data_IF_855182030510
#
_entry.id   IF_855182030510
#
_cell.length_a   1.000
_cell.length_b   1.000
_cell.length_c   1.000
_cell.angle_alpha   90.00
_cell.angle_beta   90.00
_cell.angle_gamma   90.00
#
_symmetry.space_group_name_H-M   'P 1'
#
loop_
_entity.id
_entity.type
_entity.pdbx_description
1 polymer ?
#
# COMPACT_ATOMS: atom_id res chain seq x y z
N UNK A 1 -2.81 -5.34 11.51
CA UNK A 1 -1.40 -5.33 12.05
C UNK A 1 -0.55 -4.07 12.05
N UNK A 2 -0.49 -3.55 12.87
CA UNK A 2 0.50 -2.81 12.79
C UNK A 2 2.64 -3.19 12.99
N UNK A 3 2.73 -3.24 11.68
CA UNK A 3 4.22 -3.70 11.86
C UNK A 3 5.20 -2.50 11.78
N UNK A 4 4.91 -1.67 12.42
CA UNK A 4 6.26 -0.72 12.59
C UNK A 4 7.57 -0.58 12.97
N UNK A 5 7.48 -1.64 14.23
CA UNK A 5 8.50 -2.41 14.77
C UNK A 5 8.92 -3.77 14.09
N UNK A 6 8.52 -4.46 13.11
CA UNK A 6 8.66 -5.61 12.61
C UNK A 6 9.03 -5.77 11.00
N UNK A 7 8.74 -5.28 10.27
CA UNK A 7 9.12 -5.14 9.18
C UNK A 7 10.21 -4.50 9.27
N UNK A 8 11.47 -5.56 8.33
CA UNK A 8 13.07 -5.43 8.72
C UNK A 8 13.47 -5.62 9.74
N UNK A 9 13.11 -6.36 10.53
CA UNK A 9 14.08 -6.26 12.14
C UNK A 9 13.19 -8.36 12.13
N UNK A 10 11.86 -8.86 11.72
CA UNK A 10 11.39 -10.02 11.96
C UNK A 10 11.02 -10.50 11.04
N UNK A 11 11.03 -11.87 10.71
CA UNK A 11 10.90 -12.80 9.45
C UNK A 11 9.48 -12.64 9.85
N UNK A 12 8.76 -12.40 8.65
CA UNK A 12 7.12 -11.79 8.16
C UNK A 12 6.61 -13.11 7.28
N UNK A 13 5.77 -13.51 7.16
CA UNK A 13 5.22 -14.30 6.27
C UNK A 13 3.68 -13.55 6.01
N UNK A 14 2.57 -12.52 5.93
CA UNK A 14 1.57 -12.29 5.72
C UNK A 14 0.72 -12.78 5.08
N UNK A 15 1.28 -13.29 4.07
CA UNK A 15 0.05 -14.34 2.98
C UNK A 15 -0.55 -15.60 4.10
N UNK A 16 0.59 -16.23 4.09
CA UNK A 16 0.48 -17.43 5.40
C UNK A 16 -0.21 -17.13 6.62
N UNK A 17 0.64 -16.48 7.56
CA UNK A 17 0.28 -15.69 8.50
C UNK A 17 -1.18 -15.56 8.57
N UNK A 18 -2.00 -14.93 7.63
CA UNK A 18 -3.51 -14.45 7.78
C UNK A 18 -4.06 -13.67 8.12
N UNK A 19 -3.21 -12.45 8.42
CA UNK A 19 -3.73 -10.78 8.87
C UNK A 19 -4.43 -10.84 7.70
N UNK A 20 -5.54 -10.00 7.94
CA UNK A 20 -6.74 -9.32 7.14
C UNK A 20 -5.89 -8.37 6.32
N UNK A 21 -5.55 -7.01 6.91
CA UNK A 21 -4.58 -6.27 6.77
C UNK A 21 -3.56 -5.42 7.56
N UNK A 22 -2.59 -5.24 7.47
CA UNK A 22 -1.02 -4.89 7.95
C UNK A 22 -1.13 -3.21 7.20
N UNK A 23 0.06 -2.56 8.01
CA UNK A 23 0.67 -1.32 7.74
C UNK A 23 2.09 -1.30 8.57
N UNK A 24 2.44 0.01 8.04
CA UNK A 24 4.20 -0.37 8.42
C UNK A 24 4.66 1.11 8.02
N UNK A 25 5.51 1.82 8.82
CA UNK A 25 6.65 2.72 8.47
C UNK A 25 7.41 2.21 7.91
N UNK A 26 8.36 3.02 6.79
CA UNK A 26 9.49 2.90 6.15
C UNK A 26 10.70 2.90 7.07
N UNK A 27 10.73 4.30 7.38
CA UNK A 27 11.68 5.40 8.08
C UNK A 27 12.28 4.75 9.83
N UNK A 28 11.76 3.64 10.04
CA UNK A 28 12.63 2.61 11.18
C UNK A 28 13.32 1.93 10.65
N UNK A 29 13.30 0.44 10.43
CA UNK A 29 13.94 -0.70 10.20
C UNK A 29 14.28 -0.73 8.89
N UNK A 30 13.35 -0.21 8.16
CA UNK A 30 13.77 0.00 6.56
C UNK A 30 14.18 1.28 6.20
N UNK A 31 14.84 1.87 7.18
CA UNK A 31 15.89 2.89 6.86
C UNK A 31 15.85 4.42 5.64
N UNK A 32 14.62 4.39 5.25
CA UNK A 32 14.57 5.46 4.17
C UNK A 32 14.71 6.34 4.19
N UNK A 33 14.96 6.86 5.39
CA UNK A 33 14.79 8.46 5.68
C UNK A 33 13.60 8.99 6.79
N UNK A 34 13.41 9.98 7.10
CA UNK A 34 12.72 10.89 7.96
C UNK A 34 11.59 10.55 7.22
N UNK A 35 10.56 10.32 7.69
CA UNK A 35 8.98 10.30 7.41
C UNK A 35 8.13 9.97 6.17
N UNK A 36 9.30 9.05 5.31
CA UNK A 36 9.05 8.59 4.41
C UNK A 36 8.33 7.79 4.20
N UNK A 37 7.68 7.29 2.63
CA UNK A 37 6.39 6.59 2.08
C UNK A 37 6.23 5.26 3.02
N UNK A 38 5.21 5.43 3.06
CA UNK A 38 4.75 3.86 4.36
C UNK A 38 3.95 3.15 3.31
N UNK A 39 3.58 1.60 3.78
CA UNK A 39 3.56 0.30 3.25
C UNK A 39 2.00 -0.23 4.34
N UNK A 40 1.26 -0.81 2.95
CA UNK A 40 0.57 -1.52 3.38
C UNK A 40 -0.24 -2.65 2.80
N UNK A 41 -0.95 -3.60 3.29
CA UNK A 41 -0.92 -5.17 3.26
C UNK A 41 -2.59 -5.55 3.18
N UNK A 42 -2.64 -5.99 2.33
CA UNK A 42 -4.95 -6.11 2.24
C UNK A 42 -4.22 -7.73 1.47
N UNK A 43 -4.65 -8.66 2.51
CA UNK A 43 -4.86 -9.87 1.72
C UNK A 43 -5.58 -10.35 0.47
N UNK A 44 -5.23 -11.31 0.00
CA UNK A 44 -5.84 -11.57 -1.54
C UNK A 44 -7.42 -11.69 -1.51
N UNK A 45 -7.46 -12.86 -0.46
CA UNK A 45 -9.18 -12.80 0.08
C UNK A 45 -9.76 -11.63 -0.28
N UNK A 46 -9.62 -10.61 0.38
CA UNK A 46 -10.20 -9.37 0.09
C UNK A 46 -10.39 -8.29 -1.25
N UNK A 47 -9.58 -8.82 -2.16
CA UNK A 47 -8.66 -8.32 -3.60
C UNK A 47 -10.09 -7.66 -4.05
N UNK A 48 -11.16 -8.70 -4.59
CA UNK A 48 -12.38 -8.28 -5.26
C UNK A 48 -13.33 -7.61 -4.40
N UNK A 49 -13.00 -7.43 -2.99
CA UNK A 49 -14.37 -7.30 -2.08
C UNK A 49 -14.94 -5.67 -2.37
N UNK A 50 -15.36 -4.99 -2.95
CA UNK A 50 -16.15 -3.71 -3.19
C UNK A 50 -17.04 -3.42 -2.13
N UNK A 51 -16.95 -3.93 -0.90
CA UNK A 51 -18.09 -3.65 -0.06
C UNK A 51 -16.84 -3.25 1.44
N UNK A 52 -15.75 -3.58 1.24
CA UNK A 52 -14.79 -2.61 2.27
C UNK A 52 -14.71 -1.10 2.05
N UNK A 53 -14.42 -0.35 3.05
CA UNK A 53 -13.84 1.08 3.26
C UNK A 53 -12.96 1.18 2.47
N UNK A 54 -13.05 2.52 1.67
CA UNK A 54 -11.41 2.71 1.49
C UNK A 54 -11.84 4.10 1.10
N UNK A 55 -10.77 5.10 1.33
CA UNK A 55 -10.63 6.87 1.09
C UNK A 55 -10.33 6.64 -0.58
N UNK A 56 -11.12 6.76 -1.76
CA UNK A 56 -10.75 6.64 -2.73
C UNK A 56 -10.17 8.09 -3.33
N UNK A 57 -9.61 7.65 -3.96
CA UNK A 57 -8.54 8.81 -4.49
C UNK A 57 -8.15 8.17 -6.00
N UNK A 58 -8.08 9.14 -7.20
CA UNK A 58 -8.00 8.35 -8.43
C UNK A 58 -6.88 7.54 -8.53
N UNK A 59 -5.76 7.39 -7.95
CA UNK A 59 -4.35 6.83 -8.09
C UNK A 59 -4.86 5.41 -7.69
N UNK A 60 -6.05 4.85 -6.69
CA UNK A 60 -6.95 3.75 -6.44
C UNK A 60 -7.44 3.23 -7.50
N UNK A 61 -7.84 3.76 -8.63
CA UNK A 61 -8.72 3.59 -9.71
C UNK A 61 -7.96 2.89 -10.57
N UNK A 62 -8.58 1.78 -11.09
CA UNK A 62 -8.03 0.69 -11.76
C UNK A 62 -7.32 1.68 -13.06
N UNK A 63 -6.11 1.14 -13.84
CA UNK A 63 -5.17 1.15 -14.30
C UNK A 63 -5.69 1.51 -16.15
N UNK A 64 -6.41 0.61 -16.26
CA UNK A 64 -6.67 0.82 -17.72
C UNK A 64 -7.79 2.08 -18.49
N UNK A 65 -8.55 2.73 -17.00
CA UNK A 65 -9.20 4.39 -17.53
C UNK A 65 -9.02 5.36 -16.54
N UNK A 66 -8.20 5.06 -15.97
CA UNK A 66 -7.64 6.13 -14.49
C UNK A 66 -7.94 7.77 -15.24
N UNK A 67 -7.03 7.37 -16.64
CA UNK A 67 -7.17 8.88 -17.04
C UNK A 67 -8.45 9.34 -17.67
N UNK A 68 -9.26 8.45 -17.84
CA UNK A 68 -10.62 9.08 -18.45
C UNK A 68 -11.17 9.92 -17.17
N UNK A 69 -10.80 9.45 -16.68
CA UNK A 69 -11.37 10.51 -15.25
C UNK A 69 -12.81 10.56 -15.05
N UNK A 70 -13.40 9.85 -15.08
CA UNK A 70 -15.19 9.34 -14.90
C UNK A 70 -15.56 9.33 -13.68
N UNK A 71 -16.46 9.92 -13.18
CA UNK A 71 -17.12 9.82 -11.97
C UNK A 71 -17.34 9.25 -10.92
N UNK A 72 -17.77 7.90 -12.01
CA UNK A 72 -17.60 6.87 -11.44
C UNK A 72 -16.42 6.21 -10.73
N UNK A 73 -15.97 6.01 -9.69
CA UNK A 73 -14.97 5.26 -9.35
C UNK A 73 -15.07 3.57 -9.25
N UNK A 74 -13.85 3.16 -9.73
CA UNK A 74 -13.67 1.90 -9.99
C UNK A 74 -12.53 1.31 -9.05
N UNK A 75 -12.29 0.96 -8.21
CA UNK A 75 -11.23 0.67 -7.34
C UNK A 75 -10.17 -0.72 -8.32
N UNK A 76 -8.56 -0.33 -8.34
CA UNK A 76 -7.90 -1.57 -8.30
C UNK A 76 -8.10 -2.71 -7.48
N UNK A 77 -7.86 -4.12 -8.00
CA UNK A 77 -7.83 -5.23 -6.92
C UNK A 77 -6.69 -5.07 -5.97
N UNK A 78 -7.11 -5.28 -4.34
CA UNK A 78 -5.80 -5.32 -3.76
C UNK A 78 -5.67 -4.36 -3.19
N UNK A 79 -4.81 -4.67 -2.48
CA UNK A 79 -3.97 -2.87 -1.67
C UNK A 79 -3.69 -1.93 -2.73
N UNK A 80 -3.99 -1.91 -4.17
CA UNK A 80 -3.98 -0.45 -4.78
C UNK A 80 -5.04 0.17 -5.17
N UNK A 81 -6.28 -0.27 -4.74
CA UNK A 81 -7.76 0.54 -4.36
C UNK A 81 -7.61 1.41 -3.14
N UNK A 82 -6.52 1.04 -2.54
CA UNK A 82 -6.25 1.66 -1.21
C UNK A 82 -5.75 3.39 -1.53
N UNK A 83 -4.84 3.39 -2.98
CA UNK A 83 -4.32 4.50 -3.10
C UNK A 83 -4.84 5.86 -3.21
N UNK A 84 -4.33 6.72 -2.25
CA UNK A 84 -5.36 7.87 -2.74
C UNK A 84 -5.34 8.77 -3.24
N UNK A 85 -3.23 8.79 -4.14
CA UNK A 85 -2.31 10.20 -4.58
C UNK A 85 -1.68 9.25 -5.06
N UNK A 86 -0.89 10.29 -6.41
CA UNK A 86 0.34 10.12 -7.03
C UNK A 86 1.21 9.70 -6.15
N UNK A 87 2.06 8.90 -5.94
CA UNK A 87 3.48 8.63 -4.82
C UNK A 87 4.24 9.55 -5.18
N UNK A 88 4.93 10.12 -4.00
CA UNK A 88 5.90 10.80 -4.11
C UNK A 88 7.51 10.05 -4.52
N UNK A 89 8.15 10.43 -6.10
CA UNK A 89 8.96 9.47 -6.89
C UNK A 89 10.31 9.66 -5.93
N UNK A 90 10.42 10.89 -5.00
CA UNK A 90 11.36 11.01 -4.19
C UNK A 90 11.80 10.05 -3.15
N UNK A 91 10.33 9.89 -2.35
CA UNK A 91 10.16 9.17 -1.19
C UNK A 91 10.73 7.40 -1.45
N UNK A 92 9.67 7.33 -2.49
CA UNK A 92 9.72 6.02 -3.76
C UNK A 92 11.30 5.85 -4.21
N UNK A 93 12.37 6.21 -4.29
CA UNK A 93 13.37 6.15 -4.37
C UNK A 93 14.23 6.19 -3.38
N UNK A 94 14.26 7.01 -2.17
CA UNK A 94 14.80 6.58 -1.27
C UNK A 94 14.86 5.13 -0.33
N UNK A 95 13.42 4.73 -0.46
CA UNK A 95 13.23 3.76 0.17
C UNK A 95 13.33 2.59 -0.95
N UNK A 96 13.30 3.02 -2.28
CA UNK A 96 14.15 1.64 -3.04
C UNK A 96 15.80 1.54 -2.72
N UNK A 97 16.55 2.48 -2.59
CA UNK A 97 17.59 2.33 -2.17
C UNK A 97 18.01 1.54 -1.26
N UNK A 98 17.35 1.69 0.12
CA UNK A 98 17.20 1.36 0.98
C UNK A 98 16.99 -0.41 1.47
N UNK A 99 16.30 -0.76 0.25
CA UNK A 99 15.83 -2.39 -0.12
C UNK A 99 17.08 -2.89 -0.99
N UNK A 100 17.77 -2.38 -1.26
CA UNK A 100 18.47 -2.69 -2.36
C UNK A 100 19.70 -3.14 -1.59
#
# INVERSE_FOLDING_TARGET
WDLAHAVGNVPLNLHDDGPDFACWCSYKYLNSGPGNIAGCFVHERHATNDKLNRFAGWWGHRKEDRFVMSHNFIPSPGAQGYMLSNPSVLCCAALRASLD
#
